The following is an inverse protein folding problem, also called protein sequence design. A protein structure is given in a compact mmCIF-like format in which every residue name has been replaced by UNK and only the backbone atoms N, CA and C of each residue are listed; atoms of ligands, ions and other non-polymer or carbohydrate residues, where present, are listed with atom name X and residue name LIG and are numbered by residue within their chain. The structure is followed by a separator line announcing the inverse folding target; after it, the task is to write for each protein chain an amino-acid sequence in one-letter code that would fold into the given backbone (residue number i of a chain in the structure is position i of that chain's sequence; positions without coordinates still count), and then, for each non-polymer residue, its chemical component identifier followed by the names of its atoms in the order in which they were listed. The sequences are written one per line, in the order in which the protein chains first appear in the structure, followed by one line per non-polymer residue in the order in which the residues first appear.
data_IF_521345285712
#
_entry.id   IF_521345285712
#
_cell.length_a   1.000
_cell.length_b   1.000
_cell.length_c   1.000
_cell.angle_alpha   90.00
_cell.angle_beta   90.00
_cell.angle_gamma   90.00
#
_symmetry.space_group_name_H-M   'P 1'
#
loop_
_entity.id
_entity.type
_entity.pdbx_description
1 polymer ?
#
# COMPACT_ATOMS: atom_id res chain seq x y z
N UNK A 1 40.56 31.24 21.96
CA UNK A 1 39.42 31.04 22.19
C UNK A 1 38.82 29.58 21.45
N UNK A 2 38.52 28.77 21.75
CA UNK A 2 37.79 27.44 21.21
C UNK A 2 36.74 27.58 20.94
N UNK A 3 36.16 27.82 19.79
CA UNK A 3 34.81 27.64 19.35
C UNK A 3 34.02 26.54 19.44
N UNK A 4 33.26 26.63 20.33
CA UNK A 4 32.60 25.70 21.02
C UNK A 4 31.71 25.18 19.85
N UNK A 5 32.10 23.96 18.94
CA UNK A 5 31.40 23.53 17.60
C UNK A 5 29.85 23.41 18.33
N UNK A 6 28.88 23.85 17.37
CA UNK A 6 27.52 23.88 17.63
C UNK A 6 27.10 22.33 18.59
N UNK A 7 26.90 22.59 19.39
CA UNK A 7 26.12 21.58 20.58
C UNK A 7 25.33 20.74 19.86
N UNK A 8 25.38 19.25 19.37
CA UNK A 8 24.58 18.70 18.47
C UNK A 8 24.40 17.40 19.86
N UNK A 9 23.05 17.61 20.44
CA UNK A 9 22.75 17.19 21.72
C UNK A 9 22.49 15.78 21.62
N UNK A 10 22.73 15.30 20.13
CA UNK A 10 22.40 13.45 20.00
C UNK A 10 22.69 13.25 18.59
N UNK A 11 22.28 11.73 17.97
CA UNK A 11 22.43 11.04 16.83
C UNK A 11 21.16 11.59 16.19
N UNK A 12 20.81 11.55 14.78
CA UNK A 12 19.90 10.79 13.96
C UNK A 12 19.29 10.06 14.41
N UNK A 13 18.17 9.68 14.11
CA UNK A 13 17.21 8.71 14.53
C UNK A 13 16.71 7.72 13.09
N UNK A 14 16.41 6.85 13.21
CA UNK A 14 15.97 5.90 12.15
C UNK A 14 14.88 6.86 11.60
N UNK A 15 14.03 7.71 11.56
CA UNK A 15 13.35 8.01 10.74
C UNK A 15 13.88 8.94 10.02
N UNK A 16 14.65 9.76 9.85
CA UNK A 16 15.97 10.65 9.82
C UNK A 16 16.62 9.76 8.71
N UNK A 17 17.44 9.02 9.19
CA UNK A 17 18.26 7.79 8.42
C UNK A 17 17.45 6.98 7.22
N UNK A 18 16.41 7.10 7.25
CA UNK A 18 15.51 6.59 6.23
C UNK A 18 15.52 7.29 5.12
N UNK A 19 15.21 8.85 5.69
CA UNK A 19 15.13 9.53 4.34
C UNK A 19 16.63 10.04 3.48
N UNK A 20 17.26 9.73 4.09
CA UNK A 20 18.91 8.92 3.17
C UNK A 20 18.70 8.01 1.47
N UNK A 21 17.95 7.61 2.22
CA UNK A 21 17.86 6.15 0.84
C UNK A 21 19.09 5.66 0.94
N UNK A 22 19.62 5.06 2.03
CA UNK A 22 20.43 4.32 1.87
C UNK A 22 20.49 2.69 1.56
N UNK A 23 21.60 2.02 1.29
CA UNK A 23 21.01 0.51 0.98
C UNK A 23 20.50 -0.02 2.31
N UNK A 24 20.31 -0.19 3.32
CA UNK A 24 19.65 -0.49 4.31
C UNK A 24 18.22 0.05 4.39
N UNK A 25 17.65 1.10 3.52
CA UNK A 25 16.57 1.29 3.62
C UNK A 25 15.86 1.34 1.98
N UNK A 26 16.64 0.36 1.26
CA UNK A 26 16.22 0.42 -0.34
C UNK A 26 15.61 -0.49 -0.35
N UNK A 27 15.02 -0.73 -1.21
CA UNK A 27 14.24 -1.60 -1.76
C UNK A 27 14.85 -2.54 -2.82
N UNK A 28 14.90 -3.44 -2.34
CA UNK A 28 15.86 -4.68 -3.84
C UNK A 28 15.23 -4.14 -5.20
N UNK A 29 16.43 -4.19 -6.05
CA UNK A 29 15.92 -3.41 -7.28
C UNK A 29 14.56 -4.75 -7.99
N UNK A 30 15.34 -5.84 -7.32
CA UNK A 30 14.15 -6.98 -8.38
C UNK A 30 13.02 -7.59 -7.55
N UNK A 31 12.44 -6.70 -6.45
CA UNK A 31 11.48 -6.75 -5.72
C UNK A 31 10.01 -6.30 -6.21
N UNK A 32 10.40 -5.48 -7.36
CA UNK A 32 9.76 -4.41 -8.12
C UNK A 32 9.61 -4.67 -9.79
N UNK A 33 10.06 -5.77 -10.14
CA UNK A 33 10.25 -5.93 -11.56
C UNK A 33 8.79 -5.81 -12.64
N UNK A 34 7.79 -6.21 -11.71
CA UNK A 34 6.20 -5.81 -11.61
C UNK A 34 5.56 -4.54 -11.32
N UNK A 35 5.89 -3.53 -12.77
CA UNK A 35 5.01 -2.54 -12.67
C UNK A 35 3.65 -2.79 -12.91
N UNK A 36 2.41 -2.64 -12.16
CA UNK A 36 1.31 -2.59 -11.48
C UNK A 36 0.68 -1.50 -12.22
N UNK A 37 0.18 -1.46 -13.71
CA UNK A 37 -0.33 -0.31 -14.30
C UNK A 37 -1.21 -0.56 -15.23
N UNK A 38 -2.44 -0.31 -15.01
CA UNK A 38 -3.13 -0.39 -16.81
C UNK A 38 -2.19 0.74 -17.78
N UNK A 39 -2.35 -0.21 -18.63
CA UNK A 39 -1.87 0.60 -20.36
C UNK A 39 -2.88 2.14 -20.57
N UNK A 40 -2.70 3.20 -21.38
CA UNK A 40 -3.23 4.22 -21.57
C UNK A 40 -3.86 3.98 -22.40
N UNK A 41 -3.73 3.37 -23.83
CA UNK A 41 -5.11 2.78 -24.46
C UNK A 41 -5.67 0.97 -24.15
N UNK A 42 -6.63 0.68 -23.95
CA UNK A 42 -7.28 -0.30 -23.80
C UNK A 42 -8.49 -0.46 -24.77
N UNK A 43 -7.85 -1.26 -25.57
CA UNK A 43 -8.71 -1.94 -26.84
C UNK A 43 -8.92 -3.10 -27.55
N UNK A 44 -10.06 -3.48 -27.62
CA UNK A 44 -10.70 -5.36 -27.97
C UNK A 44 -10.82 -5.81 -26.40
N UNK A 45 -10.06 -7.06 -26.41
CA UNK A 45 -9.78 -7.90 -25.53
C UNK A 45 -8.59 -8.21 -24.67
N UNK A 46 -8.60 -8.88 -23.62
CA UNK A 46 -7.28 -9.29 -22.98
C UNK A 46 -7.58 -10.47 -22.77
N UNK A 47 -5.75 -11.04 -23.08
CA UNK A 47 -5.82 -12.57 -22.51
C UNK A 47 -4.79 -12.86 -20.87
N UNK A 48 -5.05 -13.34 -20.30
CA UNK A 48 -4.26 -13.79 -19.68
C UNK A 48 -3.67 -14.64 -19.98
N UNK A 49 -2.57 -14.37 -19.75
CA UNK A 49 -1.51 -15.09 -20.51
C UNK A 49 -0.65 -16.19 -19.21
N UNK A 50 -0.55 -15.26 -17.56
CA UNK A 50 0.30 -16.16 -16.82
C UNK A 50 0.26 -15.59 -15.31
N UNK A 51 -0.07 -16.14 -14.72
CA UNK A 51 -0.32 -15.80 -13.28
C UNK A 51 1.22 -15.96 -12.15
N UNK A 52 1.48 -15.10 -11.91
CA UNK A 52 3.50 -14.51 -11.61
C UNK A 52 3.33 -14.43 -10.11
N UNK A 53 4.04 -14.81 -9.32
CA UNK A 53 4.31 -14.73 -7.81
C UNK A 53 5.38 -13.26 -8.09
N UNK A 54 4.78 -12.38 -7.56
CA UNK A 54 5.66 -11.01 -7.24
C UNK A 54 6.57 -10.84 -5.02
N UNK A 55 7.97 -11.01 -5.23
CA UNK A 55 7.92 -10.93 -3.64
C UNK A 55 7.63 -8.69 -3.53
N UNK A 56 7.21 -7.95 -4.11
CA UNK A 56 7.23 -6.47 -3.76
C UNK A 56 5.46 -7.21 -3.60
N UNK A 57 4.84 -7.89 -3.79
CA UNK A 57 3.47 -7.21 -4.04
C UNK A 57 2.64 -8.56 -2.62
N UNK A 58 1.54 -8.17 -1.98
CA UNK A 58 1.08 -9.40 -1.33
C UNK A 58 -0.11 -10.20 -2.39
N UNK A 59 0.00 -10.29 -3.57
CA UNK A 59 -0.90 -10.80 -4.00
C UNK A 59 -0.31 -11.49 -5.61
N UNK A 60 -0.80 -12.80 -5.88
CA UNK A 60 -0.53 -13.28 -7.12
C UNK A 60 -0.67 -11.46 -8.20
N UNK A 61 0.19 -11.48 -9.31
CA UNK A 61 -0.17 -10.82 -10.27
C UNK A 61 -0.58 -11.67 -11.91
N UNK A 62 -1.54 -11.04 -12.26
CA UNK A 62 -1.57 -11.43 -13.62
C UNK A 62 -1.00 -10.81 -14.89
N UNK A 63 -0.01 -11.22 -15.86
CA UNK A 63 0.26 -10.98 -16.80
C UNK A 63 -1.07 -10.99 -17.94
N UNK A 64 -1.31 -9.79 -18.61
CA UNK A 64 -2.31 -9.77 -19.69
C UNK A 64 -1.49 -9.08 -20.92
N UNK A 65 -2.35 -9.85 -22.16
CA UNK A 65 -1.73 -9.24 -23.20
C UNK A 65 -3.08 -8.43 -23.85
N UNK A 66 -2.61 -7.59 -24.29
CA UNK A 66 -3.98 -6.10 -25.00
C UNK A 66 -3.38 -7.15 -26.33
N UNK A 67 -5.55 -7.27 -26.70
CA UNK A 67 -5.20 -7.83 -28.58
C UNK A 67 -4.45 -7.30 -29.26
N UNK A 68 -5.24 -5.29 -29.01
CA UNK A 68 -5.06 -4.73 -30.01
C UNK A 68 -3.54 -3.82 -29.71
N UNK A 69 -3.07 -3.46 -29.25
CA UNK A 69 -1.85 -3.24 -28.98
C UNK A 69 -0.66 -4.20 -28.94
N UNK A 70 -0.50 -5.51 -28.84
CA UNK A 70 0.42 -6.27 -28.74
C UNK A 70 1.74 -6.39 -27.22
N UNK A 71 1.24 -5.39 -26.33
CA UNK A 71 1.34 -4.96 -24.98
C UNK A 71 1.08 -6.24 -24.00
N UNK A 72 1.89 -5.91 -23.28
CA UNK A 72 1.55 -7.11 -21.98
C UNK A 72 1.88 -6.05 -20.77
N UNK A 73 0.80 -6.27 -19.59
CA UNK A 73 1.06 -5.18 -18.35
C UNK A 73 0.21 -5.83 -17.17
N UNK A 74 0.77 -5.61 -15.88
CA UNK A 74 0.34 -6.96 -15.00
C UNK A 74 -0.25 -5.91 -14.28
N UNK A 75 -1.80 -6.53 -13.65
CA UNK A 75 -2.38 -5.96 -12.67
C UNK A 75 -2.63 -7.57 -11.50
N UNK A 76 -3.04 -6.66 -10.55
CA UNK A 76 -3.28 -7.75 -8.94
C UNK A 76 -4.70 -8.77 -9.44
N UNK A 77 -4.04 -10.01 -9.53
CA UNK A 77 -5.28 -10.92 -10.18
C UNK A 77 -6.62 -10.82 -9.15
N UNK A 78 -7.47 -10.88 -9.95
CA UNK A 78 -8.85 -11.31 -9.10
C UNK A 78 -8.95 -12.76 -8.21
N UNK A 79 -10.02 -12.90 -8.04
CA UNK A 79 -10.05 -14.13 -7.11
C UNK A 79 -10.97 -15.20 -7.96
N UNK A 80 -10.02 -16.35 -8.30
CA UNK A 80 -10.82 -17.60 -9.43
C UNK A 80 -10.38 -17.01 -10.32
N UNK A 81 -9.32 -16.01 -10.67
CA UNK A 81 -8.47 -15.95 -12.29
C UNK A 81 -8.13 -17.25 -12.50
N UNK A 82 -8.11 -17.66 -14.07
CA UNK A 82 -7.31 -18.44 -14.31
C UNK A 82 -6.66 -18.21 -16.33
N UNK A 83 -5.71 -18.57 -15.94
CA UNK A 83 -4.56 -18.83 -17.36
C UNK A 83 -5.48 -18.84 -18.77
N UNK A 84 -5.29 -17.75 -19.59
CA UNK A 84 -6.34 -18.10 -20.53
C UNK A 84 -7.50 -17.76 -20.77
N UNK A 85 -8.10 -17.16 -19.37
CA UNK A 85 -9.33 -16.35 -19.71
C UNK A 85 -9.27 -15.11 -20.35
N UNK A 86 -10.34 -14.75 -20.68
CA UNK A 86 -10.42 -13.36 -21.74
C UNK A 86 -11.16 -12.29 -20.76
N UNK A 87 -10.39 -11.23 -20.79
CA UNK A 87 -10.93 -10.14 -20.42
C UNK A 87 -11.21 -8.90 -21.27
N UNK A 88 -12.51 -8.75 -20.84
CA UNK A 88 -12.83 -7.43 -21.45
C UNK A 88 -12.82 -5.86 -21.42
N UNK A 89 -12.66 -5.36 -21.88
CA UNK A 89 -12.61 -3.68 -21.32
C UNK A 89 -13.72 -2.92 -21.95
N UNK A 90 -14.11 -1.99 -21.09
CA UNK A 90 -15.22 -0.92 -21.03
C UNK A 90 -16.60 -1.81 -22.01
N UNK A 91 -17.23 -3.40 -22.15
CA UNK A 91 -18.34 -3.88 -22.49
C UNK A 91 -19.25 -4.34 -21.42
N UNK A 92 -18.63 -5.50 -20.89
CA UNK A 92 -19.80 -6.46 -19.97
C UNK A 92 -19.00 -6.12 -18.36
N UNK A 93 -20.20 -5.98 -17.69
CA UNK A 93 -20.05 -5.99 -16.02
C UNK A 93 -19.99 -7.40 -15.43
N UNK A 94 -18.44 -7.67 -15.84
CA UNK A 94 -17.84 -9.25 -15.14
C UNK A 94 -16.85 -9.34 -14.37
N UNK A 95 -16.94 -10.40 -13.41
CA UNK A 95 -15.92 -10.44 -12.45
C UNK A 95 -14.11 -10.45 -13.40
N UNK A 96 -13.99 -9.67 -12.99
CA UNK A 96 -12.23 -9.73 -14.00
C UNK A 96 -12.27 -8.48 -14.86
N UNK A 97 -13.42 -7.68 -15.75
CA UNK A 97 -13.15 -7.28 -16.41
C UNK A 97 -13.04 -5.89 -16.02
N UNK A 98 -12.27 -4.94 -17.01
CA UNK A 98 -11.73 -3.63 -16.72
C UNK A 98 -13.08 -2.31 -17.15
N UNK A 99 -13.63 -1.42 -16.16
CA UNK A 99 -14.09 -0.81 -17.33
C UNK A 99 -13.97 0.79 -16.53
N UNK A 100 -14.62 1.86 -17.12
CA UNK A 100 -14.64 2.93 -16.64
C UNK A 100 -16.02 3.00 -15.55
N UNK A 101 -15.52 3.79 -14.39
CA UNK A 101 -16.85 3.83 -12.69
C UNK A 101 -17.81 4.15 -13.14
N UNK A 102 -18.24 4.54 -14.25
CA UNK A 102 -19.21 5.29 -14.95
C UNK A 102 -20.14 4.19 -15.73
N UNK A 103 -19.58 2.74 -15.76
CA UNK A 103 -20.33 2.04 -16.51
C UNK A 103 -20.26 0.46 -15.92
N UNK A 104 -20.28 0.99 -14.04
CA UNK A 104 -20.05 -0.29 -13.18
C UNK A 104 -21.73 0.22 -12.23
N UNK A 105 -22.57 -0.86 -11.98
CA UNK A 105 -23.75 -0.56 -11.48
C UNK A 105 -23.16 -0.18 -9.59
N UNK A 106 -23.89 0.55 -8.76
CA UNK A 106 -24.02 0.70 -7.93
C UNK A 106 -23.78 -0.22 -6.72
N UNK A 107 -23.11 -0.81 -5.83
CA UNK A 107 -22.96 -1.54 -4.71
C UNK A 107 -22.14 -2.79 -5.43
N UNK A 108 -21.76 -2.82 -6.88
CA UNK A 108 -20.25 -3.73 -6.89
C UNK A 108 -19.20 -3.67 -6.37
N UNK A 109 -18.55 -4.51 -6.21
CA UNK A 109 -17.08 -4.96 -5.82
C UNK A 109 -16.23 -4.28 -6.68
N UNK A 110 -15.29 -3.51 -6.62
CA UNK A 110 -13.82 -2.98 -7.80
C UNK A 110 -12.57 -2.89 -6.90
N UNK A 111 -11.73 -3.10 -7.22
CA UNK A 111 -10.04 -3.07 -7.34
C UNK A 111 -9.56 -2.49 -8.16
N UNK A 112 -7.96 -2.08 -7.78
CA UNK A 112 -6.98 -1.62 -9.14
C UNK A 112 -7.56 0.02 -9.24
N UNK A 113 -8.58 1.07 -8.39
CA UNK A 113 -8.90 2.11 -8.67
C UNK A 113 -7.89 3.20 -9.55
N UNK A 114 -8.04 4.11 -10.45
CA UNK A 114 -7.42 4.96 -11.28
C UNK A 114 -8.05 6.03 -9.81
N UNK A 115 -7.04 6.84 -9.59
CA UNK A 115 -6.76 8.11 -8.80
C UNK A 115 -7.43 9.46 -9.67
N UNK A 116 -6.92 9.48 -11.36
CA UNK A 116 -7.60 10.39 -12.37
C UNK A 116 -7.58 9.27 -13.00
N UNK A 117 -8.28 9.62 -14.26
CA UNK A 117 -8.38 9.31 -15.49
C UNK A 117 -6.91 8.95 -16.28
N UNK A 118 -6.68 7.39 -16.20
CA UNK A 118 -5.41 7.12 -17.21
C UNK A 118 -4.14 6.92 -16.16
N UNK A 119 -4.44 7.17 -15.44
CA UNK A 119 -3.27 7.12 -13.91
C UNK A 119 -2.68 5.32 -13.94
N UNK A 120 -3.19 4.10 -14.44
CA UNK A 120 -2.75 2.90 -14.33
C UNK A 120 -3.16 2.58 -12.70
N UNK A 121 -4.25 3.21 -12.43
CA UNK A 121 -4.10 2.60 -11.00
C UNK A 121 -3.72 2.31 -9.97
N UNK A 122 -4.17 3.33 -8.42
CA UNK A 122 -3.57 3.76 -7.52
C UNK A 122 -3.94 3.26 -6.26
N UNK A 123 -5.17 3.05 -6.16
CA UNK A 123 -5.75 2.86 -4.50
C UNK A 123 -6.44 0.89 -4.85
N UNK A 124 -6.05 0.37 -4.14
CA UNK A 124 -6.87 -1.40 -3.36
C UNK A 124 -5.99 -1.59 -4.32
N UNK A 125 -4.97 -1.90 -4.12
CA UNK A 125 -4.08 -2.63 -4.60
C UNK A 125 -3.39 -4.14 -3.79
N UNK A 126 -3.82 -3.93 -2.77
CA UNK A 126 -3.33 -4.89 -1.20
C UNK A 126 -4.19 -6.71 -1.71
N UNK A 127 -3.98 -7.69 -1.49
CA UNK A 127 -4.54 -8.99 -1.41
C UNK A 127 -5.59 -9.32 -0.67
N UNK A 128 -6.82 -9.54 -1.27
CA UNK A 128 -8.05 -9.53 -0.56
C UNK A 128 -8.98 -8.44 -0.42
N UNK A 129 -8.43 -7.69 -0.42
CA UNK A 129 -8.87 -5.87 -0.42
C UNK A 129 -9.93 -5.70 -1.58
N UNK A 130 -11.22 -5.18 -1.52
CA UNK A 130 -12.00 -4.40 -2.63
C UNK A 130 -12.17 -3.41 -1.95
N UNK A 131 -13.13 -2.22 -2.77
CA UNK A 131 -13.89 -0.85 -2.43
C UNK A 131 -15.12 -1.46 -3.29
N UNK A 132 -16.08 -0.75 -2.48
CA UNK A 132 -17.44 -0.55 -3.08
C UNK A 132 -18.02 0.79 -3.92
N UNK A 133 -18.63 0.76 -4.69
CA UNK A 133 -19.26 1.81 -5.53
C UNK A 133 -20.69 1.98 -4.70
N UNK A 134 -20.96 2.81 -3.71
CA UNK A 134 -21.67 3.19 -2.62
C UNK A 134 -22.88 3.98 -3.53
N UNK A 135 -22.80 5.13 -3.98
CA UNK A 135 -23.41 6.29 -4.52
C UNK A 135 -22.78 6.90 -5.60
N UNK A 136 -23.90 7.33 -6.96
CA UNK A 136 -23.09 8.31 -8.20
C UNK A 136 -24.07 10.08 -8.00
N UNK A 137 -23.71 10.70 -7.65
CA UNK A 137 -24.16 12.45 -7.32
C UNK A 137 -23.45 13.07 -8.46
N UNK A 138 -24.71 13.42 -9.61
CA UNK A 138 -24.31 13.98 -10.57
C UNK A 138 -23.57 13.59 -11.28
N UNK A 139 -21.98 14.12 -11.61
CA UNK A 139 -20.93 13.40 -12.06
C UNK A 139 -20.25 12.71 -11.46
N UNK A 140 -20.40 12.62 -10.08
CA UNK A 140 -19.51 12.22 -9.37
C UNK A 140 -19.91 10.97 -8.67
N UNK A 141 -18.39 9.86 -8.38
CA UNK A 141 -18.56 8.83 -8.56
C UNK A 141 -18.11 8.29 -6.48
N UNK A 142 -18.91 7.97 -5.70
CA UNK A 142 -18.44 8.14 -5.15
C UNK A 142 -18.50 6.51 -4.13
N UNK A 143 -17.02 6.06 -3.90
CA UNK A 143 -16.65 4.74 -3.52
C UNK A 143 -16.24 4.26 -2.08
N UNK A 144 -16.75 3.67 -1.33
CA UNK A 144 -16.62 3.00 -0.32
C UNK A 144 -15.25 2.49 0.17
N UNK A 145 -14.10 2.69 0.36
CA UNK A 145 -12.49 2.39 0.58
C UNK A 145 -12.71 1.51 1.62
N UNK A 146 -11.71 0.00 1.54
CA UNK A 146 -11.42 -0.77 2.63
C UNK A 146 -11.28 -0.12 3.69
N UNK A 147 -10.65 1.13 4.07
CA UNK A 147 -11.15 1.92 5.29
C UNK A 147 -11.68 2.23 5.48
N UNK A 148 -13.20 2.12 5.19
CA UNK A 148 -14.45 2.49 5.67
C UNK A 148 -14.76 4.19 5.63
N UNK A 149 -14.01 4.49 4.80
CA UNK A 149 -14.14 5.81 4.32
C UNK A 149 -14.98 6.15 3.04
N UNK A 150 -15.63 6.93 2.61
CA UNK A 150 -15.70 7.25 1.31
C UNK A 150 -15.43 8.41 0.31
N UNK A 151 -14.63 8.01 -0.72
CA UNK A 151 -13.55 8.94 -1.58
C UNK A 151 -14.62 9.27 -3.08
N UNK A 152 -14.43 10.43 -3.14
CA UNK A 152 -14.77 10.73 -4.65
C UNK A 152 -13.93 10.83 -5.62
N UNK A 153 -14.25 10.30 -6.60
CA UNK A 153 -13.55 9.48 -7.82
C UNK A 153 -13.99 10.40 -9.45
N UNK A 154 -13.46 10.89 -10.44
CA UNK A 154 -14.01 10.82 -11.56
C UNK A 154 -14.82 9.72 -12.21
N UNK A 155 -15.94 10.09 -13.06
CA UNK A 155 -16.48 8.75 -13.21
C UNK A 155 -15.64 8.31 -14.81
N UNK A 156 -14.83 8.70 -15.31
CA UNK A 156 -13.55 8.03 -16.39
C UNK A 156 -12.41 7.15 -15.75
N UNK A 157 -12.25 7.78 -14.56
CA UNK A 157 -11.42 6.77 -13.57
C UNK A 157 -11.81 5.40 -14.13
N UNK A 158 -10.84 4.17 -14.35
CA UNK A 158 -11.00 3.00 -15.05
C UNK A 158 -10.94 1.60 -12.90
N UNK A 159 -11.42 0.93 -13.25
CA UNK A 159 -11.17 -0.19 -11.80
C UNK A 159 -11.54 -1.56 -12.89
N UNK A 160 -11.03 -2.43 -11.92
CA UNK A 160 -11.99 -3.90 -12.19
C UNK A 160 -12.38 -4.49 -11.67
N UNK A 161 -13.47 -5.28 -12.26
CA UNK A 161 -14.79 -5.62 -11.47
C UNK A 161 -14.42 -7.14 -10.05
N UNK A 162 -14.19 -6.80 -9.20
CA UNK A 162 -14.35 -8.39 -8.02
C UNK A 162 -13.69 -7.44 -6.53
N UNK A 163 -12.74 -8.75 -6.42
CA UNK A 163 -12.00 -9.53 -5.14
C UNK A 163 -10.40 -9.20 -5.39
N UNK A 164 -9.28 -8.54 -4.90
CA UNK A 164 -7.98 -9.25 -5.39
C UNK A 164 -8.05 -10.50 -4.53
N UNK A 165 -6.89 -11.54 -5.54
CA UNK A 165 -6.56 -12.97 -4.87
C UNK A 165 -5.81 -12.77 -3.44
N UNK A 166 -5.66 -13.73 -3.03
CA UNK A 166 -4.87 -13.95 -2.10
C UNK A 166 -5.71 -13.27 -0.62
N UNK A 167 -6.81 -13.45 -0.57
CA UNK A 167 -7.64 -13.15 0.99
C UNK A 167 -6.95 -14.38 1.90
N UNK A 168 -7.28 -13.80 3.32
CA UNK A 168 -7.24 -14.40 4.29
C UNK A 168 -5.41 -14.88 4.73
N UNK A 169 -4.61 -14.05 3.74
CA UNK A 169 -3.35 -14.05 4.06
C UNK A 169 -3.06 -13.33 5.34
N UNK A 170 -3.75 -12.67 6.23
CA UNK A 170 -3.22 -12.07 7.13
C UNK A 170 -3.89 -13.31 8.77
N UNK A 171 -4.93 -14.07 8.26
CA UNK A 171 -5.43 -14.13 9.32
C UNK A 171 -4.36 -15.44 10.19
N UNK A 172 -3.42 -15.59 8.87
CA UNK A 172 -2.09 -17.29 9.20
C UNK A 172 -1.25 -16.02 10.53
N UNK A 173 -0.82 -16.44 11.70
CA UNK A 173 0.02 -15.78 12.60
C UNK A 173 1.40 -16.27 11.64
N UNK A 174 2.81 -15.34 11.76
CA UNK A 174 4.33 -15.50 11.61
C UNK A 174 4.91 -16.74 12.56
N UNK A 175 4.11 -17.16 13.92
CA UNK A 175 4.64 -18.10 14.85
C UNK A 175 6.21 -18.20 15.15
N UNK A 176 7.00 -17.88 14.09
CA UNK A 176 8.57 -17.90 14.54
C UNK A 176 9.03 -16.36 13.73
N UNK A 177 10.10 -15.69 14.31
CA UNK A 177 10.86 -14.94 14.35
C UNK A 177 11.67 -14.49 12.71
N UNK A 178 11.93 -16.17 11.83
CA UNK A 178 12.50 -16.17 11.19
C UNK A 178 11.56 -16.24 9.62
N UNK A 179 10.31 -16.57 9.71
CA UNK A 179 9.29 -16.48 8.85
C UNK A 179 9.27 -14.65 8.79
N UNK A 180 8.99 -13.61 9.90
CA UNK A 180 9.35 -12.69 9.89
C UNK A 180 9.87 -11.73 9.48
N UNK A 181 11.39 -12.47 9.34
CA UNK A 181 12.38 -11.63 9.22
C UNK A 181 12.70 -11.57 7.06
N UNK A 182 12.22 -13.03 6.70
CA UNK A 182 11.74 -12.73 5.11
C UNK A 182 10.81 -12.06 4.71
N UNK A 183 9.93 -11.62 5.28
CA UNK A 183 9.05 -10.87 4.87
C UNK A 183 9.23 -9.90 4.84
N UNK A 184 9.83 -9.20 6.30
CA UNK A 184 10.39 -7.87 6.06
C UNK A 184 11.61 -7.46 5.54
N UNK A 185 12.53 -8.69 5.08
CA UNK A 185 13.64 -8.24 3.93
C UNK A 185 13.19 -7.95 2.62
N UNK A 186 11.77 -8.87 2.07
CA UNK A 186 11.52 -8.82 1.10
C UNK A 186 10.62 -7.05 0.63
N UNK A 187 9.99 -6.88 1.87
CA UNK A 187 9.60 -5.21 1.83
C UNK A 187 10.42 -4.26 1.88
N UNK A 188 11.83 -4.84 2.70
CA UNK A 188 12.74 -3.54 3.15
C UNK A 188 12.24 -2.75 4.19
N UNK A 189 11.43 -3.45 5.17
CA UNK A 189 11.69 -2.73 6.61
C UNK A 189 12.32 -3.46 7.46
N UNK A 190 13.39 -2.27 8.06
CA UNK A 190 13.91 -2.50 9.45
C UNK A 190 13.51 -3.29 10.26
N UNK A 191 13.72 -4.95 10.36
CA UNK A 191 13.88 -5.48 11.00
C UNK A 191 15.26 -6.56 11.27
N UNK A 192 15.05 -7.07 12.72
CA UNK A 192 14.58 -6.47 14.12
C UNK A 192 14.09 -5.23 14.31
N UNK A 193 13.24 -4.47 15.18
CA UNK A 193 13.13 -3.12 15.53
C UNK A 193 13.67 -3.35 16.87
N UNK A 194 14.52 -2.54 17.82
CA UNK A 194 14.48 -2.44 19.02
C UNK A 194 13.56 -1.50 19.50
N UNK A 195 13.15 -1.34 20.52
CA UNK A 195 12.15 -0.70 21.59
C UNK A 195 13.09 0.80 21.87
N UNK A 196 12.11 1.87 21.59
CA UNK A 196 12.86 3.21 21.07
C UNK A 196 13.24 3.35 23.14
N UNK A 197 12.89 2.62 23.93
CA UNK A 197 13.08 2.75 25.18
C UNK A 197 13.92 2.10 25.92
N UNK A 198 14.56 1.52 25.34
CA UNK A 198 15.27 0.34 25.35
C UNK A 198 17.01 1.18 24.78
N UNK A 199 17.12 2.34 24.02
CA UNK A 199 17.91 2.96 23.33
C UNK A 199 18.78 3.87 24.73
N UNK A 200 20.22 4.78 24.07
CA UNK A 200 20.37 5.04 25.01
C UNK A 200 20.25 7.09 24.94
N UNK A 201 19.71 7.38 25.24
CA UNK A 201 19.63 9.18 25.05
C UNK A 201 19.81 9.83 24.29
N UNK A 202 21.17 9.46 23.94
CA UNK A 202 21.81 10.11 22.32
C UNK A 202 20.96 9.62 21.34
N UNK A 203 20.55 8.47 20.90
CA UNK A 203 19.97 7.33 20.25
C UNK A 203 18.72 7.97 20.25
N UNK A 204 17.69 8.35 20.97
CA UNK A 204 16.01 8.18 20.71
C UNK A 204 15.94 8.90 21.79
N UNK A 205 14.56 10.19 21.60
CA UNK A 205 13.83 11.50 22.59
C UNK A 205 13.16 10.32 24.10
N UNK A 206 13.25 8.98 23.44
CA UNK A 206 12.82 8.11 24.34
C UNK A 206 14.18 7.43 25.15
N UNK A 207 14.82 7.40 24.66
CA UNK A 207 16.26 6.80 25.28
C UNK A 207 16.21 7.14 26.73
N UNK A 208 16.38 5.95 27.90
CA UNK A 208 16.49 6.17 29.09
C UNK A 208 17.41 5.05 29.33
N UNK A 209 18.10 5.96 30.39
CA UNK A 209 18.81 5.03 31.90
C UNK A 209 17.55 3.51 32.15
N UNK A 210 18.27 2.82 33.13
CA UNK A 210 17.37 2.25 34.10
C UNK A 210 16.03 2.69 34.74
N UNK A 211 15.05 1.48 34.48
CA UNK A 211 14.02 2.09 35.23
C UNK A 211 12.93 3.15 34.89
N UNK A 212 13.24 4.38 33.71
CA UNK A 212 12.84 5.51 33.35
C UNK A 212 11.19 4.83 32.75
N UNK A 213 10.24 5.74 32.93
CA UNK A 213 9.02 5.36 32.10
C UNK A 213 9.22 6.51 30.94
N UNK A 214 8.31 6.56 30.04
CA UNK A 214 8.17 7.30 28.86
C UNK A 214 7.16 8.55 29.62
N UNK A 215 7.89 9.73 29.72
CA UNK A 215 6.83 10.82 30.39
C UNK A 215 5.39 11.01 29.58
N UNK A 216 5.21 11.56 27.83
CA UNK A 216 4.50 11.46 27.21
C UNK A 216 5.41 10.44 25.68
N UNK A 217 4.28 10.29 25.39
CA UNK A 217 4.00 9.31 23.84
C UNK A 217 3.70 10.23 22.63
N UNK A 218 3.17 11.61 23.26
CA UNK A 218 2.08 12.32 22.04
C UNK A 218 3.44 13.29 21.65
N UNK A 219 3.84 13.37 20.23
CA UNK A 219 4.31 14.32 19.29
C UNK A 219 3.52 15.58 19.29
N UNK A 220 4.16 16.88 19.88
CA UNK A 220 3.92 17.74 19.59
C UNK A 220 3.48 17.88 17.95
N UNK A 221 2.23 19.06 17.79
CA UNK A 221 1.84 18.94 16.03
C UNK A 221 2.56 19.15 14.77
N UNK A 222 3.55 20.30 15.75
CA UNK A 222 4.92 21.10 14.78
C UNK A 222 6.43 20.84 15.50
N UNK A 223 6.42 19.48 15.93
CA UNK A 223 7.86 18.67 15.98
C UNK A 223 8.47 18.79 15.21
N UNK A 224 9.48 18.96 15.31
CA UNK A 224 10.63 18.68 14.27
C UNK A 224 11.15 17.04 14.10
N UNK A 225 11.32 17.29 12.82
CA UNK A 225 12.17 16.34 12.58
C UNK A 225 13.08 15.73 13.47
N UNK A 226 13.12 14.18 13.71
CA UNK A 226 13.98 14.28 14.92
C UNK A 226 12.90 13.73 16.41
N UNK A 227 12.38 14.84 16.43
CA UNK A 227 11.34 14.85 17.78
C UNK A 227 9.80 14.19 17.72
N UNK A 228 9.72 14.30 16.24
CA UNK A 228 8.43 13.98 15.38
C UNK A 228 8.39 12.29 15.74
N UNK A 229 8.21 11.52 17.13
CA UNK A 229 8.22 10.20 17.84
C UNK A 229 7.10 9.57 18.64
N UNK A 230 6.70 8.82 18.17
CA UNK A 230 5.71 8.50 19.45
C UNK A 230 4.25 8.10 19.01
N UNK A 231 3.38 8.50 18.92
CA UNK A 231 1.89 8.94 19.07
C UNK A 231 2.05 10.40 17.88
N UNK A 232 1.67 9.97 16.74
CA UNK A 232 1.84 10.81 15.62
C UNK A 232 0.40 11.70 15.70
N UNK A 233 0.58 12.76 16.12
CA UNK A 233 -0.87 12.86 16.04
C UNK A 233 -2.48 12.74 16.53
N UNK A 234 -2.46 11.39 17.44
CA UNK A 234 -3.64 11.01 18.13
C UNK A 234 -4.42 12.15 18.07
N UNK A 235 -5.91 11.67 17.97
CA UNK A 235 -7.20 12.52 18.18
C UNK A 235 -7.14 12.08 19.59
N UNK A 236 -7.19 10.99 20.24
CA UNK A 236 -7.35 10.21 21.42
C UNK A 236 -6.20 9.19 21.69
N UNK A 237 -6.01 8.54 23.06
CA UNK A 237 -4.76 7.96 23.28
C UNK A 237 -5.77 6.61 24.16
N UNK A 238 -5.67 5.17 24.13
CA UNK A 238 -5.79 4.22 24.43
C UNK A 238 -7.19 3.39 24.28
N UNK A 239 -7.65 2.21 24.30
CA UNK A 239 -8.08 1.63 23.00
C UNK A 239 -9.64 2.20 23.72
N UNK A 240 -10.72 1.76 22.55
CA UNK A 240 -12.13 2.03 22.08
C UNK A 240 -12.69 1.18 22.87
N UNK A 241 -13.20 1.92 23.97
CA UNK A 241 -14.32 1.21 24.87
C UNK A 241 -15.63 1.73 23.70
N UNK A 242 -15.93 0.73 23.52
CA UNK A 242 -17.31 0.22 22.50
C UNK A 242 -18.66 0.37 23.39
#
# INVERSE_FOLDING_TARGET
MQEFGENKMGKRIISQARGKGSLTYRVRKKAFIFRISYPRHLGGEGKVIKLVNSAGHSTPLAKIKNGDAEETFFIPAFKGMVEGEEIKYNDEVRVGNILALKDIPVKTQIYNIESRPFDGGKFVKTGGSSATINRVIGKDIFVMMPSKKEKKFNPDCRATIGVIAGDGRTDKPFMKAGKRYHLKKSKNKLYPRTSAVKMNAVDHPFGSGRGKNIKSKIAKRNAPPGRRVGLLRPRRTGRKKR
#
